data_IF_023003389819
#
_entry.id   IF_023003389819
#
_cell.length_a   1.000
_cell.length_b   1.000
_cell.length_c   1.000
_cell.angle_alpha   90.00
_cell.angle_beta   90.00
_cell.angle_gamma   90.00
#
_symmetry.space_group_name_H-M   'P 1'
#
loop_
_entity.id
_entity.type
_entity.pdbx_description
1 polymer ?
#
# COMPACT_ATOMS: atom_id res chain seq x y z
N UNK A 1 17.71 -15.62 27.14
CA UNK A 1 16.71 -15.53 26.31
C UNK A 1 15.53 -14.34 26.46
N UNK A 2 15.26 -13.52 25.98
CA UNK A 2 14.47 -12.19 25.99
C UNK A 2 13.13 -12.34 26.59
N UNK A 3 12.73 -11.07 27.02
CA UNK A 3 11.24 -10.62 28.03
C UNK A 3 10.70 -10.01 26.50
N UNK A 4 9.80 -11.00 26.77
CA UNK A 4 8.18 -10.29 25.86
C UNK A 4 7.09 -10.05 26.82
N UNK A 5 7.40 -10.01 28.40
CA UNK A 5 6.91 -9.47 29.57
C UNK A 5 6.65 -8.00 29.48
N UNK A 6 7.25 -7.43 28.88
CA UNK A 6 7.64 -5.72 29.41
C UNK A 6 6.03 -5.12 28.66
N UNK A 7 5.98 -5.67 27.74
CA UNK A 7 5.28 -4.39 26.53
C UNK A 7 3.60 -4.76 26.51
N UNK A 8 3.07 -5.86 26.85
CA UNK A 8 1.79 -6.20 27.10
C UNK A 8 1.64 -5.19 28.40
N UNK A 9 2.10 -5.27 29.25
CA UNK A 9 2.22 -4.50 30.53
C UNK A 9 1.96 -2.81 30.34
N UNK A 10 2.44 -2.48 29.53
CA UNK A 10 2.37 -0.95 28.90
C UNK A 10 0.97 -0.36 28.34
N UNK A 11 0.48 -1.69 27.38
CA UNK A 11 -0.10 -1.15 26.84
C UNK A 11 -1.77 -1.85 27.88
N UNK A 12 -2.03 -2.21 28.65
CA UNK A 12 -3.06 -2.61 29.92
C UNK A 12 -2.73 -1.48 31.05
N UNK A 13 -1.33 -0.92 31.24
CA UNK A 13 -1.30 -0.05 31.80
C UNK A 13 -2.04 1.54 31.23
N UNK A 14 -1.80 1.34 29.77
CA UNK A 14 -2.57 2.67 29.54
C UNK A 14 -4.06 2.46 29.11
N UNK A 15 -4.29 1.41 29.61
CA UNK A 15 -5.86 0.81 29.85
C UNK A 15 -7.07 1.61 31.23
N UNK A 16 -5.64 1.87 31.67
CA UNK A 16 -6.12 2.36 32.83
C UNK A 16 -6.85 3.66 33.13
N UNK A 17 -7.08 4.39 32.28
CA UNK A 17 -8.17 5.49 31.96
C UNK A 17 -9.18 5.13 31.94
N UNK A 18 -9.86 4.24 31.81
CA UNK A 18 -11.11 3.77 31.05
C UNK A 18 -11.88 3.53 32.47
N UNK A 19 -10.69 2.95 33.41
CA UNK A 19 -11.42 2.71 34.69
C UNK A 19 -11.53 3.45 35.53
N UNK A 20 -11.78 4.68 35.12
CA UNK A 20 -11.57 6.29 35.67
C UNK A 20 -13.10 7.09 35.14
N UNK A 21 -13.98 6.45 34.20
CA UNK A 21 -14.93 6.85 33.74
C UNK A 21 -16.29 6.52 34.46
N UNK A 22 -16.92 7.67 35.06
CA UNK A 22 -18.06 7.25 35.81
C UNK A 22 -19.16 7.36 34.90
N UNK A 23 -18.81 7.91 33.64
CA UNK A 23 -20.15 7.90 32.59
C UNK A 23 -19.83 7.27 31.72
N UNK A 24 -20.96 6.91 30.48
CA UNK A 24 -20.79 6.77 28.49
C UNK A 24 -20.46 7.73 28.13
N UNK A 25 -20.96 9.16 28.81
CA UNK A 25 -19.69 10.33 27.83
C UNK A 25 -18.01 10.22 28.40
N UNK A 26 -18.60 10.33 29.17
CA UNK A 26 -16.85 9.98 29.89
C UNK A 26 -15.94 9.24 29.52
N UNK A 27 -16.74 7.68 28.75
CA UNK A 27 -15.76 7.31 28.06
C UNK A 27 -15.31 7.88 26.42
N UNK A 28 -16.66 8.30 26.05
CA UNK A 28 -16.38 8.18 24.68
C UNK A 28 -15.61 9.47 24.52
N UNK A 29 -15.28 10.41 25.83
CA UNK A 29 -14.46 11.44 25.72
C UNK A 29 -12.80 10.86 25.60
N UNK A 30 -12.44 10.37 26.74
CA UNK A 30 -11.24 9.14 26.99
C UNK A 30 -11.16 8.77 25.57
N UNK A 31 -11.45 8.24 24.79
CA UNK A 31 -11.76 7.11 23.57
C UNK A 31 -11.07 8.30 22.71
N UNK A 32 -11.87 9.55 22.53
CA UNK A 32 -11.55 10.28 21.52
C UNK A 32 -10.58 10.71 21.72
N UNK A 33 -9.99 11.10 22.85
CA UNK A 33 -8.83 11.71 23.25
C UNK A 33 -7.71 11.09 22.80
N UNK A 34 -7.46 9.50 23.14
CA UNK A 34 -6.95 9.04 22.79
C UNK A 34 -6.05 8.68 21.37
N UNK A 35 -7.70 8.95 20.60
CA UNK A 35 -6.66 8.56 19.03
C UNK A 35 -6.62 10.36 19.00
N UNK A 36 -6.99 11.39 19.76
CA UNK A 36 -6.78 12.87 18.97
C UNK A 36 -4.80 12.92 19.66
N UNK A 37 -4.45 12.49 20.86
CA UNK A 37 -2.97 12.34 21.32
C UNK A 37 -2.04 12.39 20.22
N UNK A 38 -2.02 10.92 19.76
CA UNK A 38 -1.40 10.82 18.57
C UNK A 38 -1.38 12.11 17.25
N UNK A 39 -2.77 12.21 16.99
CA UNK A 39 -2.56 13.16 15.80
C UNK A 39 -1.71 14.42 15.60
N UNK A 40 -1.93 14.94 17.24
CA UNK A 40 -1.22 16.43 17.83
C UNK A 40 0.30 16.57 17.82
N UNK A 41 0.88 15.68 17.03
CA UNK A 41 2.20 16.13 16.36
C UNK A 41 2.46 16.21 14.89
N UNK A 42 1.49 15.92 14.15
CA UNK A 42 1.04 15.84 12.91
C UNK A 42 0.57 17.55 12.37
N UNK A 43 1.03 18.23 11.58
CA UNK A 43 0.93 19.39 11.31
C UNK A 43 -0.62 18.87 10.08
N UNK A 44 -1.61 19.66 9.75
CA UNK A 44 -2.79 19.23 8.62
C UNK A 44 -1.75 19.68 7.57
N UNK A 45 -1.73 19.18 6.73
CA UNK A 45 -1.50 19.57 4.76
C UNK A 45 -2.20 20.83 4.75
N UNK A 46 -0.95 21.53 3.85
CA UNK A 46 -1.50 22.72 3.20
C UNK A 46 -2.95 22.49 2.38
N UNK A 47 -3.72 24.10 1.89
CA UNK A 47 -5.13 23.87 1.06
C UNK A 47 -4.64 23.75 -0.35
N UNK A 48 -3.47 24.06 -0.38
CA UNK A 48 -2.59 23.79 -1.77
C UNK A 48 -1.51 22.77 -2.03
N UNK A 49 -1.91 21.46 -0.96
CA UNK A 49 -0.92 20.70 -1.58
C UNK A 49 -1.31 19.62 -2.20
N UNK A 50 -0.20 19.53 -3.39
CA UNK A 50 -0.37 18.64 -4.48
C UNK A 50 0.77 17.49 -4.35
N UNK A 51 -0.32 16.83 -4.72
CA UNK A 51 1.02 15.31 -4.58
C UNK A 51 2.07 15.46 -6.33
N UNK A 52 2.82 15.07 -6.43
CA UNK A 52 3.62 14.94 -7.78
C UNK A 52 3.04 14.13 -8.35
N UNK A 53 1.93 12.85 -8.05
CA UNK A 53 1.02 11.94 -8.82
C UNK A 53 -0.31 13.14 -9.16
N UNK A 54 -0.54 14.20 -8.30
CA UNK A 54 -1.68 15.00 -9.05
C UNK A 54 -0.99 16.04 -9.64
N UNK A 55 0.10 15.77 -10.12
CA UNK A 55 0.47 17.02 -10.95
C UNK A 55 0.25 16.28 -12.67
N UNK A 56 -0.83 16.59 -13.48
CA UNK A 56 -1.21 15.70 -14.55
C UNK A 56 -0.03 15.86 -15.48
N UNK A 57 0.99 14.68 -15.63
CA UNK A 57 2.38 14.70 -16.47
C UNK A 57 1.79 14.53 -17.83
N UNK A 58 1.92 15.76 -18.51
CA UNK A 58 1.58 15.79 -20.04
C UNK A 58 2.34 14.80 -21.09
N UNK A 59 3.41 14.11 -20.36
CA UNK A 59 4.03 13.16 -20.76
C UNK A 59 2.57 12.04 -21.08
N UNK A 60 2.29 11.33 -21.81
CA UNK A 60 1.76 10.34 -22.56
C UNK A 60 2.39 9.12 -21.75
N UNK A 61 2.23 8.81 -20.26
CA UNK A 61 2.55 7.17 -20.27
C UNK A 61 2.29 5.74 -21.28
N UNK A 62 3.77 5.74 -21.99
CA UNK A 62 3.78 4.36 -22.96
C UNK A 62 4.89 3.62 -22.63
N UNK A 63 4.30 2.55 -22.10
CA UNK A 63 4.91 1.70 -22.28
C UNK A 63 5.74 0.76 -23.57
N UNK A 64 6.78 0.68 -23.59
CA UNK A 64 7.91 0.04 -24.84
C UNK A 64 7.24 -1.52 -24.41
N UNK A 65 7.23 -1.95 -25.59
CA UNK A 65 7.22 -3.50 -26.48
C UNK A 65 8.28 -3.98 -25.56
N UNK A 66 9.68 -3.69 -25.78
CA UNK A 66 11.23 -4.03 -25.15
C UNK A 66 10.65 -3.96 -23.61
N UNK A 67 10.26 -3.18 -22.83
CA UNK A 67 10.46 -2.84 -21.69
C UNK A 67 9.39 -3.78 -21.21
N UNK A 68 8.55 -4.34 -21.49
CA UNK A 68 7.57 -5.65 -21.59
C UNK A 68 7.90 -6.48 -21.46
N UNK A 69 9.36 -7.33 -22.53
CA UNK A 69 9.58 -8.20 -22.86
C UNK A 69 10.82 -8.06 -21.76
N UNK A 70 11.79 -7.02 -21.82
CA UNK A 70 12.53 -7.44 -20.69
C UNK A 70 11.94 -8.20 -19.30
N UNK A 71 11.20 -7.51 -18.56
CA UNK A 71 10.88 -7.83 -17.73
C UNK A 71 9.81 -9.23 -17.63
N UNK A 72 9.05 -9.74 -18.36
CA UNK A 72 8.48 -10.95 -18.60
C UNK A 72 9.74 -12.28 -18.34
N UNK A 73 11.04 -11.55 -19.40
CA UNK A 73 12.42 -12.76 -19.39
C UNK A 73 12.79 -12.55 -18.50
N UNK A 74 12.82 -11.69 -16.95
CA UNK A 74 13.68 -11.62 -16.36
C UNK A 74 12.83 -12.15 -14.80
N UNK A 75 11.17 -12.67 -15.03
CA UNK A 75 10.36 -13.59 -14.33
C UNK A 75 11.11 -14.32 -13.71
N UNK A 76 10.83 -14.92 -12.27
CA UNK A 76 11.15 -15.82 -11.35
C UNK A 76 10.84 -16.69 -11.66
N UNK A 77 11.35 -18.05 -12.25
CA UNK A 77 9.73 -19.49 -12.77
C UNK A 77 9.15 -19.66 -11.47
N UNK A 78 10.29 -19.55 -10.29
CA UNK A 78 9.74 -20.60 -9.12
C UNK A 78 9.15 -19.63 -8.74
N UNK A 79 8.24 -18.59 -8.43
CA UNK A 79 7.31 -17.49 -8.15
C UNK A 79 6.06 -18.01 -8.06
N UNK A 80 5.54 -18.36 -6.88
CA UNK A 80 4.18 -18.74 -6.95
C UNK A 80 3.19 -18.03 -8.16
N UNK A 81 1.96 -18.89 -9.01
CA UNK A 81 1.27 -18.45 -9.46
C UNK A 81 0.17 -16.84 -9.25
N UNK A 82 -0.26 -16.36 -10.30
CA UNK A 82 -1.13 -15.28 -9.74
C UNK A 82 -2.55 -15.26 -9.35
N UNK A 83 -3.15 -14.53 -9.36
CA UNK A 83 -4.78 -15.28 -8.97
C UNK A 83 -5.19 -15.86 -10.48
N UNK A 84 -4.61 -15.61 -11.62
CA UNK A 84 -5.04 -15.43 -12.64
C UNK A 84 -4.75 -17.41 -13.08
N UNK A 85 -4.46 -17.88 -11.98
CA UNK A 85 -3.30 -19.05 -12.59
C UNK A 85 -2.20 -19.55 -13.43
N UNK A 86 -1.98 -18.36 -13.72
CA UNK A 86 -0.86 -18.31 -14.76
C UNK A 86 0.68 -18.32 -14.38
N UNK A 87 1.26 -19.59 -14.55
CA UNK A 87 2.61 -19.77 -13.84
C UNK A 87 3.56 -18.68 -14.62
N UNK A 88 4.63 -18.36 -13.40
CA UNK A 88 5.33 -17.23 -13.96
C UNK A 88 6.81 -17.85 -15.45
N UNK A 89 6.73 -19.23 -15.24
CA UNK A 89 7.70 -19.64 -16.07
C UNK A 89 6.61 -19.71 -17.35
N UNK A 90 5.65 -19.99 -17.89
CA UNK A 90 5.43 -19.98 -19.20
C UNK A 90 4.94 -18.44 -19.55
N UNK A 91 4.45 -17.31 -18.58
CA UNK A 91 4.77 -16.02 -19.30
C UNK A 91 6.47 -15.76 -19.64
N UNK A 92 7.44 -16.13 -18.99
CA UNK A 92 8.79 -16.08 -19.41
C UNK A 92 9.04 -16.73 -20.62
N UNK A 93 8.57 -18.09 -20.87
CA UNK A 93 9.37 -18.67 -21.99
C UNK A 93 8.34 -18.16 -23.28
N UNK A 94 7.09 -17.32 -23.13
CA UNK A 94 6.57 -16.69 -24.11
C UNK A 94 6.77 -14.90 -24.24
N UNK A 95 7.81 -14.93 -23.66
CA UNK A 95 7.87 -13.26 -23.55
C UNK A 95 8.13 -12.45 -25.27
N UNK A 96 8.68 -13.08 -26.13
CA UNK A 96 8.52 -12.98 -27.38
C UNK A 96 6.98 -12.66 -28.30
N UNK A 97 6.51 -13.82 -27.64
CA UNK A 97 5.03 -13.79 -28.05
C UNK A 97 3.97 -12.93 -26.88
N UNK A 98 4.17 -12.26 -25.78
CA UNK A 98 2.93 -11.81 -25.13
C UNK A 98 3.70 -10.23 -24.71
N UNK A 99 5.13 -9.92 -25.75
CA UNK A 99 5.34 -8.68 -25.03
C UNK A 99 4.15 -7.34 -25.87
N UNK A 100 4.34 -7.72 -26.84
CA UNK A 100 3.25 -6.70 -28.00
C UNK A 100 1.70 -6.44 -27.35
N UNK A 101 1.05 -7.08 -27.01
CA UNK A 101 -0.34 -7.22 -26.46
C UNK A 101 -0.32 -7.01 -25.20
N UNK A 102 0.49 -7.42 -24.32
CA UNK A 102 0.74 -6.82 -22.77
C UNK A 102 0.78 -5.25 -22.66
N UNK A 103 1.83 -5.25 -23.62
CA UNK A 103 2.13 -3.78 -23.70
C UNK A 103 0.93 -2.88 -24.03
N UNK A 104 0.55 -3.34 -25.57
CA UNK A 104 -0.68 -2.80 -25.71
C UNK A 104 -2.53 -2.18 -24.50
N UNK A 105 -2.33 -3.83 -23.73
CA UNK A 105 -3.35 -3.69 -23.07
C UNK A 105 -3.18 -2.73 -21.73
N UNK A 106 -1.96 -2.19 -21.34
CA UNK A 106 -1.95 -1.82 -20.50
C UNK A 106 -1.37 -0.26 -20.97
N UNK A 107 -0.59 0.09 -22.11
CA UNK A 107 -0.79 1.43 -22.89
C UNK A 107 -2.53 2.29 -23.03
N UNK A 108 -3.14 1.03 -23.13
CA UNK A 108 -4.56 1.48 -23.39
C UNK A 108 -5.58 2.02 -21.88
N UNK A 109 -5.02 0.58 -21.10
CA UNK A 109 -5.56 1.19 -19.65
C UNK A 109 -4.93 2.58 -19.30
N UNK A 110 -3.63 2.88 -19.62
CA UNK A 110 -3.45 4.06 -19.29
C UNK A 110 -3.98 5.92 -19.98
N UNK A 111 -4.63 5.64 -21.06
CA UNK A 111 -4.92 6.28 -21.75
C UNK A 111 -6.72 6.75 -21.79
N UNK A 112 -7.21 6.06 -20.58
CA UNK A 112 -8.82 6.07 -20.37
C UNK A 112 -9.10 6.72 -19.33
#
# INVERSE_FOLDING_TARGET
MSSASGRQNDVMNSLRFIEEASSTSDLANIVNDAFILPMKIFSPLPHDFQLEQDIPSSALFVLSVHSVFMKLSLLNPTKAQGPDGLPAWLLKENADLLAEPIAEIINSSFRE
#
